data_IF_718817240006
#
_entry.id   IF_718817240006
#
_cell.length_a   1.000
_cell.length_b   1.000
_cell.length_c   1.000
_cell.angle_alpha   90.00
_cell.angle_beta   90.00
_cell.angle_gamma   90.00
#
_symmetry.space_group_name_H-M   'P 1'
#
loop_
_entity.id
_entity.type
_entity.pdbx_description
1 polymer ?
#
# COMPACT_ATOMS: atom_id res chain seq x y z
N UNK A 1 -12.57 9.63 -49.17
CA UNK A 1 -11.97 7.43 -48.58
C UNK A 1 -10.87 7.64 -47.19
N UNK A 2 -11.74 7.87 -45.96
CA UNK A 2 -10.81 7.75 -44.99
C UNK A 2 -10.33 6.46 -44.51
N UNK A 3 -9.07 6.33 -44.69
CA UNK A 3 -8.48 4.48 -44.50
C UNK A 3 -8.25 4.66 -42.85
N UNK A 4 -9.04 3.97 -41.90
CA UNK A 4 -8.66 3.79 -40.67
C UNK A 4 -8.02 2.76 -40.93
N UNK A 5 -6.90 2.57 -39.72
CA UNK A 5 -5.71 2.59 -39.53
C UNK A 5 -5.97 1.82 -38.04
N UNK A 6 -6.61 0.37 -37.87
CA UNK A 6 -6.83 -0.30 -36.49
C UNK A 6 -5.78 -0.49 -36.54
N UNK A 7 -4.78 -0.31 -35.66
CA UNK A 7 -3.80 -0.79 -34.81
C UNK A 7 -4.04 -1.80 -33.71
N UNK A 8 -4.09 -2.90 -34.45
CA UNK A 8 -4.01 -4.45 -33.53
C UNK A 8 -3.08 -4.82 -32.99
N UNK A 9 -2.64 -3.83 -31.77
CA UNK A 9 -1.74 -4.70 -30.95
C UNK A 9 -1.92 -6.04 -30.64
N UNK A 10 -1.24 -6.67 -31.46
CA UNK A 10 -1.03 -8.04 -30.99
C UNK A 10 0.24 -8.57 -29.59
N UNK A 11 -0.79 -9.01 -28.73
CA UNK A 11 0.27 -9.27 -28.08
C UNK A 11 1.38 -10.87 -28.96
N UNK A 12 2.08 -10.42 -29.69
CA UNK A 12 2.89 -11.21 -30.51
C UNK A 12 4.21 -11.54 -29.46
N UNK A 13 4.19 -12.85 -29.12
CA UNK A 13 5.47 -13.37 -28.23
C UNK A 13 6.74 -12.46 -28.38
N UNK A 14 6.71 -11.45 -27.56
CA UNK A 14 8.18 -10.35 -27.33
C UNK A 14 9.14 -11.09 -27.12
N UNK A 15 10.24 -10.73 -27.91
CA UNK A 15 11.40 -10.96 -27.58
C UNK A 15 11.83 -10.78 -26.13
N UNK A 16 12.53 -12.31 -25.90
CA UNK A 16 12.29 -12.83 -23.96
C UNK A 16 13.05 -10.74 -23.46
N UNK A 17 12.22 -10.35 -22.56
CA UNK A 17 12.74 -8.99 -22.25
C UNK A 17 14.04 -9.60 -21.35
N UNK A 18 15.14 -8.08 -21.99
CA UNK A 18 16.15 -8.15 -21.11
C UNK A 18 16.38 -7.30 -20.08
N UNK A 19 16.56 -7.94 -18.59
CA UNK A 19 17.20 -7.24 -17.42
C UNK A 19 18.00 -6.50 -17.73
N UNK A 20 17.90 -5.32 -16.99
CA UNK A 20 19.15 -4.73 -16.49
C UNK A 20 19.67 -4.03 -15.26
N UNK A 21 20.44 -4.35 -14.81
CA UNK A 21 20.72 -4.03 -13.25
C UNK A 21 20.62 -2.12 -13.90
N UNK A 22 20.08 -1.59 -13.03
CA UNK A 22 20.02 0.29 -12.97
C UNK A 22 21.12 0.97 -11.50
N UNK A 23 21.39 0.54 -10.65
CA UNK A 23 22.15 0.70 -9.84
C UNK A 23 23.43 0.29 -9.30
N UNK A 24 24.50 0.92 -8.81
CA UNK A 24 25.12 0.04 -8.66
C UNK A 24 26.57 0.44 -7.72
N UNK A 25 25.77 1.65 -7.00
CA UNK A 25 26.56 2.09 -5.30
C UNK A 25 26.32 0.92 -4.36
N UNK A 26 27.24 0.82 -3.50
CA UNK A 26 27.42 -0.18 -2.39
C UNK A 26 26.15 0.03 -1.79
N UNK A 27 25.53 0.41 -1.70
CA UNK A 27 24.20 0.48 -0.87
C UNK A 27 22.65 -0.52 -1.36
N UNK A 28 22.16 -0.55 0.00
CA UNK A 28 20.77 -0.98 -0.64
C UNK A 28 19.59 -0.30 -1.39
N UNK A 29 18.83 -0.62 -2.31
CA UNK A 29 18.10 -0.31 -3.30
C UNK A 29 16.82 -0.81 -2.90
N UNK A 30 15.61 -0.38 -2.12
CA UNK A 30 14.46 -1.34 -1.44
C UNK A 30 13.63 -0.62 -2.25
N UNK A 31 12.36 -0.77 -2.67
CA UNK A 31 11.11 -0.62 -3.35
C UNK A 31 10.29 -1.46 -2.71
N UNK A 32 9.62 -0.09 -2.27
CA UNK A 32 8.28 -0.58 -1.41
C UNK A 32 7.27 -1.51 -2.41
N UNK A 33 6.06 -1.88 -1.83
CA UNK A 33 4.97 -2.24 -2.12
C UNK A 33 3.80 -1.23 -3.16
N UNK A 34 4.36 0.17 -2.70
CA UNK A 34 3.35 1.19 -3.41
C UNK A 34 4.36 1.58 -4.79
N UNK A 35 3.41 2.66 -5.21
CA UNK A 35 3.36 3.21 -6.91
C UNK A 35 5.02 3.94 -6.16
N UNK A 36 6.35 3.30 -7.51
CA UNK A 36 7.52 3.66 -7.29
C UNK A 36 8.31 5.15 -8.46
N UNK A 37 7.63 5.02 -9.47
CA UNK A 37 7.62 5.17 -10.49
C UNK A 37 7.29 7.10 -10.98
N UNK A 38 8.13 7.64 -11.06
CA UNK A 38 7.69 9.17 -11.56
C UNK A 38 6.79 9.37 -12.15
N UNK A 39 6.10 10.61 -12.44
CA UNK A 39 5.02 10.39 -13.48
C UNK A 39 5.04 10.32 -15.02
N UNK A 40 6.38 10.88 -14.74
CA UNK A 40 7.03 10.55 -16.19
C UNK A 40 7.78 9.35 -16.55
N UNK A 41 7.41 8.64 -15.90
CA UNK A 41 8.21 6.90 -15.59
C UNK A 41 10.03 7.04 -16.16
N UNK A 42 10.46 8.45 -15.54
CA UNK A 42 12.05 8.51 -16.08
C UNK A 42 12.68 7.92 -14.42
N UNK A 43 12.39 8.09 -13.35
CA UNK A 43 12.52 7.33 -12.37
C UNK A 43 12.10 7.01 -11.16
N UNK A 44 12.81 5.97 -10.47
CA UNK A 44 12.11 5.36 -9.55
C UNK A 44 12.66 5.85 -7.77
N UNK A 45 11.83 6.00 -6.98
CA UNK A 45 12.37 6.26 -5.78
C UNK A 45 12.14 4.81 -4.91
N UNK A 46 13.01 5.04 -4.05
CA UNK A 46 13.22 3.82 -3.27
C UNK A 46 14.22 4.11 -1.92
N UNK A 47 13.72 3.11 -0.42
CA UNK A 47 14.66 3.54 0.39
C UNK A 47 15.76 2.67 0.68
N UNK A 48 16.92 3.10 2.12
CA UNK A 48 18.12 2.20 2.12
C UNK A 48 17.84 1.00 3.04
N UNK A 49 17.08 0.25 3.43
CA UNK A 49 16.56 -0.70 4.27
C UNK A 49 16.97 -1.95 3.54
N UNK A 50 17.76 -2.79 4.28
CA UNK A 50 18.66 -3.78 3.96
C UNK A 50 17.76 -5.45 4.20
N UNK A 51 16.51 -5.38 4.17
CA UNK A 51 15.65 -6.19 4.73
C UNK A 51 14.19 -6.52 3.38
N UNK A 52 13.86 -6.73 3.58
CA UNK A 52 12.38 -6.89 2.72
C UNK A 52 11.20 -7.10 3.65
N UNK A 53 10.61 -6.05 3.50
CA UNK A 53 9.53 -5.58 4.57
C UNK A 53 10.00 -5.31 5.82
N UNK A 54 10.88 -5.95 7.11
CA UNK A 54 11.04 -5.14 7.96
C UNK A 54 12.42 -4.08 7.82
N UNK A 55 13.12 -3.68 8.96
CA UNK A 55 14.16 -3.14 8.36
C UNK A 55 14.12 -1.10 8.17
N UNK A 56 12.89 -0.86 8.23
CA UNK A 56 12.89 0.62 8.05
C UNK A 56 13.21 1.31 8.97
N UNK A 57 13.80 1.23 10.02
CA UNK A 57 13.88 1.60 11.57
C UNK A 57 15.47 1.59 11.33
N UNK A 58 16.38 0.88 10.51
CA UNK A 58 18.07 1.14 10.07
C UNK A 58 18.15 1.89 8.65
N UNK A 59 16.94 2.16 7.74
CA UNK A 59 17.25 2.72 6.55
C UNK A 59 17.14 4.24 6.86
N UNK A 60 18.07 5.20 6.33
CA UNK A 60 18.79 6.06 6.61
C UNK A 60 18.39 7.50 5.56
N UNK A 61 18.07 6.81 4.17
CA UNK A 61 18.02 7.83 3.44
C UNK A 61 16.79 7.44 2.01
N UNK A 62 16.13 8.09 1.34
CA UNK A 62 14.76 8.85 0.66
C UNK A 62 15.94 8.56 -0.64
N UNK A 63 15.66 8.08 -1.61
CA UNK A 63 16.26 8.17 -2.64
C UNK A 63 15.92 7.87 -4.26
N UNK A 64 16.00 8.79 -5.63
CA UNK A 64 16.00 8.34 -6.67
C UNK A 64 16.65 7.67 -7.55
N UNK A 65 16.55 6.95 -8.52
CA UNK A 65 17.60 6.66 -9.60
C UNK A 65 16.71 6.90 -11.03
N UNK A 66 17.67 7.83 -12.12
CA UNK A 66 17.58 7.91 -13.77
C UNK A 66 16.99 6.71 -13.80
N UNK A 67 16.14 5.67 -14.38
CA UNK A 67 16.19 4.41 -15.29
C UNK A 67 17.40 4.22 -16.30
N UNK A 68 17.21 5.16 -17.15
CA UNK A 68 17.96 5.61 -18.53
C UNK A 68 19.40 5.52 -18.01
N UNK A 69 19.81 6.17 -17.33
CA UNK A 69 21.30 6.46 -16.94
C UNK A 69 21.68 6.07 -15.72
N UNK A 70 20.80 5.80 -15.06
CA UNK A 70 21.57 4.79 -13.67
C UNK A 70 22.25 5.74 -12.74
N UNK A 71 21.62 7.52 -12.73
CA UNK A 71 22.23 8.60 -11.86
C UNK A 71 21.38 8.47 -11.10
N UNK A 72 21.85 8.27 -9.55
CA UNK A 72 21.05 8.17 -8.10
C UNK A 72 21.02 9.45 -7.54
N UNK A 73 19.85 10.02 -7.18
CA UNK A 73 19.49 11.19 -6.21
C UNK A 73 19.28 11.06 -4.65
N UNK A 74 19.87 11.53 -3.58
CA UNK A 74 19.43 11.77 -2.35
C UNK A 74 17.87 13.00 -2.86
N UNK A 75 16.58 12.23 -2.25
CA UNK A 75 15.77 13.54 -1.66
C UNK A 75 15.39 13.62 -0.37
N UNK A 76 16.25 12.64 0.46
CA UNK A 76 15.56 12.90 1.77
C UNK A 76 16.95 12.29 3.31
N UNK A 77 17.51 13.00 3.65
CA UNK A 77 18.07 11.86 5.02
C UNK A 77 17.87 12.95 6.37
N UNK A 78 17.73 12.08 7.52
CA UNK A 78 17.46 12.97 8.70
C UNK A 78 18.26 13.30 9.26
N UNK A 79 18.63 14.20 9.87
CA UNK A 79 19.70 15.11 10.44
C UNK A 79 20.60 14.35 11.32
N UNK A 80 19.88 13.79 11.87
CA UNK A 80 20.66 12.73 13.09
C UNK A 80 19.94 11.47 13.04
N UNK A 81 20.38 10.43 13.37
CA UNK A 81 20.09 9.26 13.51
C UNK A 81 20.79 8.09 14.21
N UNK A 82 19.92 6.95 14.62
CA UNK A 82 20.73 5.98 15.29
C UNK A 82 20.07 4.53 14.96
N UNK A 83 21.14 3.73 14.75
CA UNK A 83 21.02 2.12 13.99
C UNK A 83 20.71 1.37 14.91
N UNK A 84 20.25 0.17 14.68
CA UNK A 84 20.18 -1.40 15.87
C UNK A 84 18.93 -1.61 16.57
N UNK A 85 18.85 -1.49 18.08
CA UNK A 85 18.04 -1.89 18.74
C UNK A 85 17.03 -0.51 18.99
N UNK A 86 18.29 0.33 19.54
CA UNK A 86 17.02 1.29 19.39
C UNK A 86 17.37 2.41 18.50
N UNK A 87 16.80 1.93 17.80
CA UNK A 87 17.11 2.47 16.11
C UNK A 87 15.64 4.00 15.95
N UNK A 88 16.14 5.23 15.70
CA UNK A 88 15.77 5.87 15.29
C UNK A 88 16.29 7.24 14.28
N UNK A 89 15.45 7.71 13.59
CA UNK A 89 14.29 7.88 13.23
C UNK A 89 13.46 6.74 12.79
N UNK A 90 14.73 6.29 11.39
CA UNK A 90 14.47 4.94 10.36
C UNK A 90 12.73 5.66 9.47
N UNK A 91 13.68 5.68 7.98
CA UNK A 91 12.85 6.63 6.88
C UNK A 91 12.77 5.17 5.90
N UNK A 92 11.62 5.27 5.23
CA UNK A 92 11.55 4.34 4.27
C UNK A 92 9.85 3.82 3.96
N UNK A 93 9.42 2.56 2.93
CA UNK A 93 8.59 2.52 2.44
C UNK A 93 7.86 3.72 1.38
N UNK A 94 8.46 3.62 0.68
CA UNK A 94 7.98 5.15 -0.62
C UNK A 94 7.11 5.21 -1.34
N UNK A 95 5.84 5.89 -1.74
CA UNK A 95 5.21 6.12 -2.87
C UNK A 95 5.46 7.55 -3.40
N UNK A 96 5.40 7.13 -4.73
CA UNK A 96 5.32 8.71 -5.41
C UNK A 96 4.28 8.87 -6.15
N UNK A 97 4.27 10.24 -6.05
CA UNK A 97 2.84 10.92 -6.43
C UNK A 97 2.49 11.38 -7.85
N UNK A 98 1.56 10.35 -8.22
CA UNK A 98 1.59 9.92 -9.98
C UNK A 98 0.75 11.30 -10.74
N UNK A 99 0.71 12.83 -9.72
CA UNK A 99 -0.04 14.00 -10.09
C UNK A 99 1.44 14.98 -10.20
N UNK A 100 2.18 14.42 -9.10
CA UNK A 100 3.26 15.42 -8.40
C UNK A 100 4.43 15.20 -8.65
N UNK A 101 5.73 15.92 -8.60
CA UNK A 101 6.91 15.55 -7.73
C UNK A 101 7.45 15.71 -6.67
N UNK A 102 6.35 14.62 -6.01
CA UNK A 102 6.72 14.50 -4.46
C UNK A 102 6.50 12.64 -4.01
N UNK A 103 7.29 12.56 -2.75
CA UNK A 103 7.48 11.11 -2.41
C UNK A 103 6.90 11.36 -1.00
N UNK A 104 6.07 10.10 -0.66
CA UNK A 104 5.38 10.26 0.82
C UNK A 104 6.16 8.78 1.16
N UNK A 105 6.80 8.99 2.38
CA UNK A 105 7.10 8.18 3.12
C UNK A 105 7.09 7.81 4.40
N UNK A 106 7.44 6.69 5.02
CA UNK A 106 7.11 6.28 6.97
C UNK A 106 8.55 7.14 7.34
N UNK A 107 8.04 7.96 8.46
CA UNK A 107 9.21 8.70 9.37
C UNK A 107 9.12 8.13 10.53
N UNK A 108 9.82 7.20 11.19
CA UNK A 108 9.90 7.46 12.75
C UNK A 108 9.53 8.82 13.89
N UNK A 109 10.22 8.36 15.15
CA UNK A 109 10.48 9.47 16.15
C UNK A 109 11.66 10.20 15.60
N UNK A 110 11.84 11.69 15.27
CA UNK A 110 13.23 11.93 15.25
C UNK A 110 13.74 11.80 16.70
N UNK A 111 15.32 11.87 16.15
CA UNK A 111 16.19 11.34 17.62
C UNK A 111 15.77 12.47 18.91
N UNK A 112 15.82 13.66 18.36
CA UNK A 112 15.36 14.23 19.96
C UNK A 112 14.28 14.05 20.52
N UNK A 113 13.48 13.43 20.00
CA UNK A 113 12.14 13.01 20.77
C UNK A 113 11.71 11.67 21.41
N UNK A 114 12.63 11.08 21.59
CA UNK A 114 12.97 9.39 21.87
C UNK A 114 12.61 9.35 22.90
N UNK A 115 13.17 10.72 24.27
CA UNK A 115 13.06 10.45 24.97
C UNK A 115 11.21 10.30 25.29
N UNK A 116 10.74 11.22 24.95
CA UNK A 116 9.16 11.14 24.96
C UNK A 116 8.20 10.23 24.53
N UNK A 117 8.57 9.76 23.10
CA UNK A 117 8.19 9.09 22.28
C UNK A 117 8.53 7.41 21.72
N UNK A 118 9.84 7.12 22.35
CA UNK A 118 10.20 5.95 22.11
C UNK A 118 11.10 5.71 20.75
N UNK A 119 11.73 4.88 20.84
CA UNK A 119 12.55 4.36 19.59
C UNK A 119 11.47 4.30 18.67
N UNK A 120 12.30 3.47 17.32
CA UNK A 120 11.28 3.14 16.08
C UNK A 120 10.24 1.84 16.50
N UNK A 121 9.07 2.03 16.43
CA UNK A 121 8.00 0.87 16.54
C UNK A 121 7.08 1.64 15.57
N UNK A 122 6.26 0.33 15.01
CA UNK A 122 4.49 -0.05 14.01
C UNK A 122 3.64 1.45 15.10
N UNK A 123 3.63 1.45 15.87
CA UNK A 123 2.36 2.57 16.53
C UNK A 123 3.70 4.07 17.29
N UNK A 124 4.45 4.13 16.49
CA UNK A 124 5.61 5.55 16.38
C UNK A 124 5.92 5.61 15.14
N UNK A 125 5.35 5.85 14.18
CA UNK A 125 5.18 6.49 13.03
C UNK A 125 4.35 7.51 12.30
N UNK A 126 5.08 8.20 11.30
CA UNK A 126 4.48 9.21 11.37
C UNK A 126 4.49 9.19 9.71
N UNK A 127 3.70 9.98 8.64
CA UNK A 127 3.79 9.98 7.41
C UNK A 127 4.81 11.32 7.58
N UNK A 128 5.53 11.76 6.31
CA UNK A 128 6.27 12.45 5.55
C UNK A 128 6.29 12.28 4.31
N UNK A 129 6.40 13.58 3.59
CA UNK A 129 6.86 14.27 1.80
C UNK A 129 7.85 14.74 1.91
N UNK A 130 8.46 14.40 1.20
CA UNK A 130 9.50 15.21 0.12
C UNK A 130 9.47 15.75 -1.22
N UNK A 131 9.96 16.97 -1.84
CA UNK A 131 9.98 17.22 -2.84
C UNK A 131 11.18 16.43 -3.63
N UNK A 132 10.67 16.01 -4.74
CA UNK A 132 11.58 15.08 -5.32
C UNK A 132 12.92 15.94 -6.14
N UNK A 133 13.14 16.88 -6.25
CA UNK A 133 13.22 17.93 -6.70
C UNK A 133 14.97 17.98 -6.37
N UNK A 134 15.33 16.86 -5.16
CA UNK A 134 16.64 17.37 -4.43
C UNK A 134 17.06 18.22 -3.40
N UNK A 135 16.19 18.92 -3.87
CA UNK A 135 16.15 20.19 -2.53
C UNK A 135 16.51 19.92 -1.12
N UNK A 136 15.16 18.77 -1.10
CA UNK A 136 14.99 17.81 0.36
C UNK A 136 13.96 18.96 0.94
N UNK A 137 13.62 20.06 0.52
CA UNK A 137 12.10 20.16 1.10
C UNK A 137 11.21 19.33 1.56
N UNK A 138 10.86 19.26 2.86
CA UNK A 138 9.90 18.17 3.17
C UNK A 138 8.60 18.50 4.21
N UNK A 139 7.48 17.98 4.33
CA UNK A 139 6.63 18.14 5.52
C UNK A 139 6.46 17.36 5.81
N UNK A 140 5.34 17.13 7.71
CA UNK A 140 4.66 16.50 7.65
C UNK A 140 3.54 16.02 7.58
N UNK A 141 3.19 14.93 6.43
CA UNK A 141 1.64 14.72 6.12
C UNK A 141 0.47 14.88 7.44
N UNK A 142 1.02 13.49 8.36
CA UNK A 142 0.28 13.94 9.98
C UNK A 142 1.01 14.39 11.13
N UNK A 143 -0.35 14.15 12.02
CA UNK A 143 0.80 15.05 13.48
C UNK A 143 -0.32 13.67 14.47
N UNK A 144 0.69 13.48 15.32
CA UNK A 144 0.24 12.14 16.14
C UNK A 144 0.38 13.05 17.16
N UNK A 145 -1.05 12.65 18.49
CA UNK A 145 -1.44 12.94 19.32
C UNK A 145 -1.82 12.04 20.55
N UNK A 146 -0.83 11.87 21.21
CA UNK A 146 -1.10 10.23 22.37
C UNK A 146 -1.56 11.12 23.76
N UNK A 147 -2.24 12.05 23.97
CA UNK A 147 -2.55 12.71 25.29
C UNK A 147 -3.81 12.06 25.61
N UNK A 148 -3.46 10.95 26.89
CA UNK A 148 -5.20 10.02 26.79
C UNK A 148 -6.19 10.93 27.89
N UNK A 149 -5.40 11.81 28.52
CA UNK A 149 -6.33 12.76 29.25
C UNK A 149 -7.45 13.23 28.35
N UNK A 150 -7.53 13.56 27.49
CA UNK A 150 -8.53 14.00 26.69
C UNK A 150 -8.91 13.68 25.38
N UNK A 151 -10.12 13.59 24.74
CA UNK A 151 -10.06 13.34 23.26
C UNK A 151 -8.54 13.68 22.05
N UNK A 152 -8.63 13.11 21.13
CA UNK A 152 -7.55 13.21 20.06
C UNK A 152 -8.00 14.27 19.35
N UNK A 153 -7.31 15.38 19.35
CA UNK A 153 -7.21 16.39 18.41
C UNK A 153 -7.80 16.06 16.66
N UNK A 154 -9.21 16.53 16.25
CA UNK A 154 -9.30 16.10 15.24
C UNK A 154 -8.08 16.34 14.02
N UNK A 155 -8.44 15.09 13.40
CA UNK A 155 -7.51 14.90 11.99
C UNK A 155 -5.69 14.47 12.07
N UNK A 156 -5.59 14.79 14.00
CA UNK A 156 -4.32 13.61 14.59
C UNK A 156 -4.64 12.54 14.75
N UNK A 157 -3.12 11.79 14.59
CA UNK A 157 -3.98 10.40 15.20
C UNK A 157 -3.19 9.69 16.43
N UNK A 158 -3.55 8.89 16.72
CA UNK A 158 -2.55 8.76 18.11
C UNK A 158 -2.05 7.57 18.37
N UNK A 159 -1.59 7.06 17.01
CA UNK A 159 -0.57 6.00 17.11
C UNK A 159 0.73 5.81 15.76
N UNK A 160 0.57 4.78 14.81
CA UNK A 160 1.66 5.09 14.46
C UNK A 160 0.81 4.72 12.35
N UNK A 161 0.64 5.59 11.53
CA UNK A 161 0.82 5.49 10.08
C UNK A 161 2.27 4.63 9.24
N UNK A 162 1.80 3.56 8.58
CA UNK A 162 2.67 3.36 7.45
C UNK A 162 1.84 3.00 6.36
N UNK A 163 2.82 2.65 5.28
CA UNK A 163 1.97 2.64 4.02
C UNK A 163 1.58 3.52 3.18
N UNK A 164 2.29 4.59 3.09
CA UNK A 164 1.45 5.72 2.36
C UNK A 164 0.85 5.49 1.39
N UNK A 165 0.36 5.19 0.48
CA UNK A 165 -0.08 5.18 -0.86
C UNK A 165 -0.94 6.39 -1.11
N UNK A 166 -0.42 7.13 -2.37
CA UNK A 166 -0.88 8.20 -2.78
C UNK A 166 -2.07 8.06 -3.63
N UNK A 167 -3.33 8.12 -4.20
CA UNK A 167 -4.46 7.66 -4.89
C UNK A 167 -4.01 8.61 -6.61
N UNK A 168 -4.36 8.10 -7.58
CA UNK A 168 -3.88 8.40 -8.92
C UNK A 168 -3.94 9.51 -8.99
N UNK A 169 -5.07 10.18 -8.68
CA UNK A 169 -5.39 11.64 -8.63
C UNK A 169 -4.42 12.65 -8.10
N UNK A 170 -3.66 12.19 -6.93
CA UNK A 170 -3.04 12.57 -6.07
C UNK A 170 -3.18 13.44 -4.95
N UNK A 171 -5.37 13.28 -4.57
CA UNK A 171 -5.39 14.15 -3.96
C UNK A 171 -5.71 13.24 -1.95
N UNK A 172 -5.26 12.03 -2.18
CA UNK A 172 -5.67 11.24 -1.17
C UNK A 172 -4.31 10.56 -0.80
N UNK A 173 -4.37 9.95 0.83
CA UNK A 173 -2.88 8.72 1.25
C UNK A 173 -3.40 8.07 1.75
N UNK A 174 -3.36 6.90 1.37
CA UNK A 174 -3.97 5.83 2.10
C UNK A 174 -2.89 5.48 2.86
N UNK A 175 -2.96 4.66 4.00
CA UNK A 175 -2.57 4.09 5.12
C UNK A 175 -2.45 2.85 5.91
N UNK A 176 -2.18 2.13 6.38
CA UNK A 176 -2.38 1.26 7.73
C UNK A 176 -2.28 1.82 8.95
N UNK A 177 -2.92 1.54 10.12
CA UNK A 177 -2.45 1.86 11.27
C UNK A 177 -2.70 1.15 12.34
N UNK A 178 -1.84 1.37 13.38
CA UNK A 178 -1.17 0.79 14.76
C UNK A 178 -2.13 1.67 16.17
N UNK A 179 -2.62 1.19 16.89
CA UNK A 179 -2.63 2.66 17.83
C UNK A 179 -1.90 2.35 19.22
N UNK A 180 -1.87 3.30 19.84
CA UNK A 180 -0.45 3.17 20.81
C UNK A 180 -1.65 3.16 22.71
N UNK A 181 -2.83 4.18 22.60
CA UNK A 181 -3.29 4.23 23.63
C UNK A 181 -4.82 2.77 23.62
N UNK A 182 -4.68 1.96 22.96
CA UNK A 182 -5.63 0.72 23.17
C UNK A 182 -4.87 -0.16 22.12
N UNK A 183 -3.64 -0.85 22.66
CA UNK A 183 -3.15 -1.64 22.10
C UNK A 183 -3.52 -2.97 21.75
N UNK A 184 -4.97 -3.24 22.40
CA UNK A 184 -6.03 -4.57 22.44
C UNK A 184 -6.58 -4.23 20.97
N UNK A 185 -6.28 -3.36 20.18
CA UNK A 185 -7.27 -3.33 18.89
C UNK A 185 -6.36 -3.95 17.65
N UNK A 186 -6.62 -4.60 16.67
CA UNK A 186 -5.34 -4.95 15.55
C UNK A 186 -5.44 -3.83 14.79
N UNK A 187 -4.17 -3.78 13.97
CA UNK A 187 -4.07 -3.33 13.02
C UNK A 187 -5.48 -2.80 12.28
N UNK A 188 -5.37 -1.49 11.87
CA UNK A 188 -6.71 -1.13 10.87
C UNK A 188 -6.12 -0.01 9.13
N UNK A 189 -7.30 0.33 8.98
CA UNK A 189 -6.50 1.34 7.50
C UNK A 189 -7.24 2.73 8.17
N UNK A 190 -6.66 3.50 7.03
CA UNK A 190 -7.14 4.73 7.19
C UNK A 190 -7.07 5.90 5.70
N UNK A 191 -7.21 6.63 6.00
CA UNK A 191 -6.45 7.72 4.55
C UNK A 191 -6.57 9.32 5.24
N UNK A 192 -5.81 9.70 4.81
CA UNK A 192 -5.39 11.32 4.91
C UNK A 192 -5.21 12.14 3.69
N UNK A 193 -6.13 13.61 3.62
CA UNK A 193 -6.00 13.97 2.62
C UNK A 193 -5.91 15.93 3.11
N UNK A 194 -5.27 16.54 2.35
CA UNK A 194 -5.20 18.27 2.54
C UNK A 194 -6.13 18.80 3.05
N UNK A 195 -6.25 19.56 4.09
CA UNK A 195 -7.20 20.00 4.81
C UNK A 195 -6.88 21.26 5.18
N UNK A 196 -7.34 22.89 5.34
CA UNK A 196 -7.47 23.47 5.88
C UNK A 196 -7.81 23.75 7.71
N UNK A 197 -8.15 22.90 8.15
CA UNK A 197 -8.27 22.34 9.34
C UNK A 197 -7.03 21.03 9.81
N UNK A 198 -6.57 20.54 8.99
CA UNK A 198 -5.16 20.05 9.37
C UNK A 198 -4.29 20.44 10.66
N UNK A 199 -4.43 19.54 11.73
CA UNK A 199 -3.70 19.90 13.29
C UNK A 199 -2.64 20.57 12.47
N UNK A 200 -1.78 21.59 13.65
CA UNK A 200 -1.05 22.41 13.41
C UNK A 200 0.69 21.39 13.47
N UNK A 201 1.36 21.58 12.75
CA UNK A 201 2.35 21.18 12.33
C UNK A 201 2.36 19.82 10.90
N UNK A 202 1.13 19.68 10.71
CA UNK A 202 0.82 18.66 9.83
C UNK A 202 0.28 19.37 8.41
N UNK A 203 -0.10 18.74 7.71
CA UNK A 203 -0.89 19.15 6.19
C UNK A 203 -1.69 18.21 5.85
N UNK A 204 -2.14 17.33 6.32
CA UNK A 204 -3.25 16.57 6.04
C UNK A 204 -4.20 16.13 7.27
N UNK A 205 -5.37 16.15 7.13
CA UNK A 205 -6.30 15.90 8.09
C UNK A 205 -6.51 14.21 7.83
N UNK A 206 -6.40 13.22 8.96
CA UNK A 206 -6.22 11.99 9.65
C UNK A 206 -7.50 11.33 9.49
N UNK A 207 -8.05 10.42 8.94
CA UNK A 207 -8.97 9.35 9.53
C UNK A 207 -8.76 8.21 9.13
N UNK A 208 -9.57 7.33 10.10
CA UNK A 208 -9.52 5.78 10.18
C UNK A 208 -10.73 5.31 9.25
N UNK A 209 -10.75 4.28 8.56
CA UNK A 209 -11.95 4.00 7.48
C UNK A 209 -12.88 2.39 7.96
N UNK A 210 -11.84 1.52 8.92
CA UNK A 210 -12.46 0.44 9.27
C UNK A 210 -12.32 0.46 10.40
N UNK A 211 -13.32 0.15 11.30
CA UNK A 211 -14.00 0.00 12.59
C UNK A 211 -13.31 -1.64 12.70
N UNK A 212 -12.92 -2.05 14.23
CA UNK A 212 -12.08 -3.05 14.39
C UNK A 212 -12.80 -3.02 15.44
N UNK A 213 -12.55 -4.53 16.08
CA UNK A 213 -12.96 -4.83 17.66
C UNK A 213 -11.53 -5.43 18.32
N UNK A 214 -11.49 -5.30 19.96
CA UNK A 214 -10.62 -5.69 20.54
C UNK A 214 -10.23 -7.07 19.93
N UNK A 215 -8.92 -7.39 19.75
CA UNK A 215 -9.02 -9.11 19.19
C UNK A 215 -9.25 -10.09 20.06
N UNK A 216 -10.20 -11.12 19.93
CA UNK A 216 -10.35 -12.37 20.49
C UNK A 216 -11.71 -11.96 20.95
N UNK A 217 -12.50 -10.60 20.88
CA UNK A 217 -13.85 -10.33 20.85
C UNK A 217 -14.92 -10.48 20.11
N UNK A 218 -14.67 -10.48 18.72
CA UNK A 218 -15.28 -10.23 17.45
C UNK A 218 -16.43 -11.54 17.64
N UNK A 219 -17.35 -11.07 17.19
CA UNK A 219 -18.71 -11.66 17.15
C UNK A 219 -19.00 -11.95 15.62
N UNK A 220 -20.10 -12.72 15.05
CA UNK A 220 -19.67 -13.13 13.71
C UNK A 220 -19.89 -11.82 12.97
N UNK A 221 -19.34 -11.82 11.64
CA UNK A 221 -19.28 -10.50 10.90
C UNK A 221 -18.34 -9.19 11.04
N UNK A 222 -17.56 -9.39 12.55
CA UNK A 222 -16.98 -8.48 12.87
C UNK A 222 -15.29 -8.88 12.48
N UNK A 223 -14.76 -7.60 12.37
CA UNK A 223 -13.20 -7.46 11.95
C UNK A 223 -12.69 -7.21 13.29
N UNK A 224 -11.34 -8.04 13.20
CA UNK A 224 -10.49 -7.29 14.56
C UNK A 224 -8.80 -6.82 14.02
N UNK A 225 -8.78 -7.25 12.22
CA UNK A 225 -7.67 -6.20 11.66
C UNK A 225 -8.07 -6.65 10.39
N UNK A 226 -7.37 -5.53 9.74
CA UNK A 226 -7.29 -4.67 8.24
C UNK A 226 -6.28 -4.36 7.89
N UNK A 227 -5.64 -4.93 6.68
CA UNK A 227 -4.15 -4.90 5.88
C UNK A 227 -4.32 -5.13 4.83
N UNK A 228 -3.30 -5.25 4.02
CA UNK A 228 -3.06 -5.42 2.42
C UNK A 228 -3.67 -4.24 1.48
N UNK A 229 -3.86 -3.48 1.94
CA UNK A 229 -5.10 -2.85 1.13
C UNK A 229 -4.38 -1.88 -0.22
N UNK A 230 -4.98 -1.39 -0.68
CA UNK A 230 -5.29 -0.47 -1.81
C UNK A 230 -5.79 -0.01 -2.09
N UNK A 231 -6.09 1.53 -3.12
CA UNK A 231 -7.03 2.33 -3.77
C UNK A 231 -7.39 1.18 -4.73
N UNK A 232 -8.46 1.84 -4.85
CA UNK A 232 -9.44 0.91 -6.36
C UNK A 232 -10.13 2.10 -6.86
N UNK A 233 -9.66 1.97 -8.49
CA UNK A 233 -9.74 3.62 -9.46
C UNK A 233 -8.78 5.00 -9.29
N UNK A 234 -9.19 5.48 -9.67
CA UNK A 234 -7.97 7.12 -9.49
C UNK A 234 -8.25 7.87 -8.83
N UNK A 235 -10.11 8.38 -8.26
CA UNK A 235 -9.43 9.55 -7.34
C UNK A 235 -9.98 8.95 -5.71
N UNK A 236 -9.59 7.74 -5.43
CA UNK A 236 -9.66 6.79 -3.56
C UNK A 236 -11.25 7.25 -3.45
N UNK A 237 -12.01 6.70 -4.27
CA UNK A 237 -13.61 6.46 -4.03
C UNK A 237 -13.95 5.05 -3.49
N UNK A 238 -12.75 4.09 -3.66
CA UNK A 238 -12.61 2.56 -3.17
C UNK A 238 -11.39 2.85 -2.91
N UNK A 239 -11.38 1.96 -1.52
CA UNK A 239 -10.31 1.40 -0.61
C UNK A 239 -10.13 -0.41 -0.57
N UNK A 240 -9.86 -1.18 -1.26
CA UNK A 240 -9.68 -2.46 -1.03
C UNK A 240 -8.97 -3.05 0.59
N UNK A 241 -9.36 -4.11 0.92
CA UNK A 241 -8.12 -4.59 1.91
C UNK A 241 -8.37 -5.71 1.93
N UNK A 242 -7.65 -6.74 3.17
CA UNK A 242 -7.59 -7.63 3.76
C UNK A 242 -8.60 -8.02 5.24
N UNK A 243 -9.87 -8.37 5.80
CA UNK A 243 -10.13 -8.16 6.61
C UNK A 243 -10.19 -9.40 7.37
N UNK A 244 -9.29 -9.73 9.03
CA UNK A 244 -9.61 -11.10 9.75
C UNK A 244 -11.29 -10.89 10.15
N UNK A 245 -11.81 -11.35 10.25
CA UNK A 245 -13.46 -11.44 10.17
C UNK A 245 -13.72 -12.24 10.83
N UNK A 246 -14.67 -12.86 12.40
CA UNK A 246 -15.05 -13.71 13.17
C UNK A 246 -16.25 -14.74 11.97
N UNK A 247 -16.00 -15.46 11.67
CA UNK A 247 -16.96 -16.37 11.17
C UNK A 247 -18.09 -16.43 11.94
N UNK A 248 -19.44 -17.28 11.15
CA UNK A 248 -20.36 -17.17 11.22
C UNK A 248 -20.67 -18.10 12.39
N UNK A 249 -19.52 -19.36 12.08
CA UNK A 249 -19.44 -20.50 13.99
C UNK A 249 -19.38 -20.17 14.94
N UNK A 250 -19.25 -18.77 15.02
CA UNK A 250 -18.61 -17.53 15.91
C UNK A 250 -17.56 -18.34 16.72
N UNK A 251 -16.47 -19.14 16.10
CA UNK A 251 -15.19 -19.91 17.11
C UNK A 251 -14.13 -19.72 16.13
N UNK A 252 -14.25 -19.74 14.28
CA UNK A 252 -13.29 -19.46 13.77
C UNK A 252 -13.12 -18.46 13.04
N UNK A 253 -12.05 -18.55 12.72
CA UNK A 253 -11.85 -16.83 11.71
C UNK A 253 -11.71 -16.91 10.12
N UNK A 254 -11.89 -15.99 9.26
CA UNK A 254 -11.87 -15.72 8.24
C UNK A 254 -10.49 -14.53 7.61
N UNK A 255 -9.88 -15.15 6.87
CA UNK A 255 -8.95 -13.68 6.08
C UNK A 255 -10.13 -12.84 4.49
N UNK A 256 -10.79 -12.23 4.50
CA UNK A 256 -11.96 -11.88 3.41
C UNK A 256 -11.27 -10.75 2.72
N UNK A 257 -11.63 -10.83 1.14
CA UNK A 257 -11.40 -9.28 1.18
C UNK A 257 -12.69 -8.35 0.94
N UNK A 258 -12.11 -7.38 1.29
CA UNK A 258 -13.33 -6.18 1.89
C UNK A 258 -13.12 -5.38 1.01
N UNK A 259 -14.43 -3.83 0.62
CA UNK A 259 -14.06 -2.95 -0.17
C UNK A 259 -14.80 -1.54 0.83
N UNK A 260 -13.66 -0.49 1.34
CA UNK A 260 -14.66 0.56 1.54
C UNK A 260 -15.14 1.78 0.37
N UNK A 261 -16.34 1.84 0.43
CA UNK A 261 -16.82 2.67 -0.47
C UNK A 261 -16.44 4.57 0.59
N UNK A 262 -15.91 5.07 -0.12
CA UNK A 262 -15.62 7.09 0.17
C UNK A 262 -16.38 7.45 0.11
N UNK A 263 -17.57 8.24 -0.25
CA UNK A 263 -18.31 9.39 -1.04
C UNK A 263 -17.19 10.63 -1.69
N UNK A 264 -17.45 10.65 -2.77
CA UNK A 264 -17.17 11.93 -3.84
C UNK A 264 -16.64 13.15 -2.46
N UNK A 265 -18.19 13.19 -1.90
CA UNK A 265 -17.87 14.74 -1.14
C UNK A 265 -18.15 14.77 0.56
N UNK A 266 -17.38 13.62 0.76
CA UNK A 266 -16.99 12.88 2.10
C UNK A 266 -16.41 14.05 2.89
N UNK A 267 -17.43 14.83 3.84
CA UNK A 267 -16.48 15.93 5.21
C UNK A 267 -15.62 14.80 6.49
N UNK A 268 -14.49 14.76 5.95
CA UNK A 268 -13.79 13.92 6.66
C UNK A 268 -13.78 14.55 8.29
N UNK A 269 -13.87 15.85 8.39
CA UNK A 269 -14.22 16.31 9.80
C UNK A 269 -14.79 15.87 10.58
N UNK A 270 -16.16 15.16 10.06
CA UNK A 270 -16.78 14.19 10.91
C UNK A 270 -16.83 13.14 11.33
N UNK A 271 -15.30 12.61 11.23
CA UNK A 271 -14.99 11.40 12.00
C UNK A 271 -14.59 11.87 13.39
N UNK A 272 -14.72 10.78 14.11
CA UNK A 272 -14.61 10.47 15.30
C UNK A 272 -12.93 10.57 15.59
N UNK A 273 -12.25 11.47 16.44
CA UNK A 273 -10.73 11.26 16.65
C UNK A 273 -10.62 10.03 17.38
N UNK A 274 -11.12 9.55 18.29
CA UNK A 274 -10.96 8.95 19.34
C UNK A 274 -10.51 9.57 20.77
N UNK A 275 -10.56 8.80 21.83
CA UNK A 275 -10.27 8.79 23.28
C UNK A 275 -9.30 7.54 23.87
N UNK A 276 -9.15 7.55 25.09
CA UNK A 276 -8.06 6.73 25.93
C UNK A 276 -8.97 5.52 25.95
N UNK A 277 -10.35 5.54 25.52
CA UNK A 277 -11.30 4.80 26.24
C UNK A 277 -12.27 3.83 24.51
N UNK A 278 -12.04 4.51 23.57
CA UNK A 278 -12.42 4.22 22.58
C UNK A 278 -11.53 4.87 20.78
N UNK A 279 -11.74 4.09 19.65
CA UNK A 279 -11.12 3.99 18.72
C UNK A 279 -11.81 4.93 17.76
N UNK A 280 -10.88 5.92 17.40
CA UNK A 280 -11.11 6.86 15.65
C UNK A 280 -11.89 5.73 15.22
N UNK A 281 -13.08 6.55 14.91
CA UNK A 281 -14.04 6.11 13.98
C UNK A 281 -14.18 6.76 12.47
N UNK A 282 -14.47 5.98 11.48
CA UNK A 282 -14.70 6.11 10.32
C UNK A 282 -15.72 7.65 9.56
N UNK A 283 -15.50 8.95 9.09
CA UNK A 283 -16.37 9.99 8.43
C UNK A 283 -17.96 9.38 8.26
N UNK A 284 -18.88 10.63 8.45
CA UNK A 284 -19.83 9.53 7.80
C UNK A 284 -20.51 9.18 6.18
N UNK A 285 -21.06 8.60 6.24
CA UNK A 285 -21.32 8.08 4.56
C UNK A 285 -20.68 6.71 4.11
N UNK A 286 -19.61 6.66 4.64
CA UNK A 286 -18.71 5.41 4.48
C UNK A 286 -19.19 4.24 4.78
N UNK A 287 -18.84 3.38 3.84
CA UNK A 287 -19.64 2.17 3.80
C UNK A 287 -18.43 1.36 3.39
N UNK A 288 -18.50 -0.29 4.27
CA UNK A 288 -17.68 -1.45 4.07
C UNK A 288 -18.38 -2.33 3.31
N UNK A 289 -18.15 -3.27 2.49
CA UNK A 289 -18.81 -3.98 1.83
C UNK A 289 -17.47 -5.55 2.19
N UNK A 290 -17.91 -6.30 2.20
CA UNK A 290 -17.41 -7.56 1.97
C UNK A 290 -17.52 -8.82 0.86
N UNK A 291 -16.80 -8.99 -0.02
CA UNK A 291 -16.60 -8.99 -1.24
C UNK A 291 -16.25 -11.21 -1.46
N UNK A 292 -15.57 -11.21 -0.34
CA UNK A 292 -15.30 -12.61 -0.42
C UNK A 292 -15.92 -13.00 1.07
N UNK A 293 -16.00 -14.86 1.51
CA UNK A 293 -16.16 -15.50 2.22
C UNK A 293 -14.70 -16.25 2.17
N UNK A 294 -13.63 -15.94 2.99
CA UNK A 294 -12.48 -17.06 3.31
C UNK A 294 -11.78 -16.39 2.08
N UNK A 295 -10.61 -16.98 2.41
CA UNK A 295 -9.35 -17.59 0.97
C UNK A 295 -9.03 -16.25 0.38
N UNK A 296 -8.84 -14.89 1.33
CA UNK A 296 -8.18 -13.63 0.81
C UNK A 296 -6.84 -13.50 1.26
N UNK A 297 -5.97 -13.35 0.40
CA UNK A 297 -4.74 -12.96 1.28
C UNK A 297 -4.01 -11.94 0.89
N UNK A 298 -2.78 -11.63 1.67
CA UNK A 298 -1.75 -10.73 0.95
C UNK A 298 -1.89 -9.27 1.06
N UNK A 299 -1.64 -8.59 -0.06
CA UNK A 299 -1.77 -7.39 -0.61
C UNK A 299 -2.62 -7.50 -1.88
N UNK A 300 -3.56 -6.34 -1.89
CA UNK A 300 -4.65 -6.49 -3.04
C UNK A 300 -4.32 -5.24 -3.64
N UNK A 301 -4.77 -5.43 -5.27
CA UNK A 301 -4.66 -4.44 -5.88
C UNK A 301 -5.94 -4.35 -6.75
N UNK A 302 -6.11 -2.86 -6.89
CA UNK A 302 -7.38 -2.12 -7.69
C UNK A 302 -6.80 -1.67 -9.28
N UNK A 303 -7.63 -2.17 -10.15
CA UNK A 303 -7.57 -1.73 -11.67
C UNK A 303 -7.73 0.08 -11.35
N UNK A 304 -6.92 1.26 -12.32
CA UNK A 304 -7.14 2.28 -12.24
C UNK A 304 -8.54 2.94 -12.35
N UNK A 305 -9.26 2.19 -13.39
CA UNK A 305 -10.75 2.35 -13.74
C UNK A 305 -11.63 2.13 -12.31
N UNK A 306 -11.31 1.24 -11.57
CA UNK A 306 -12.29 0.99 -10.30
C UNK A 306 -12.87 -0.36 -10.35
N UNK A 307 -12.85 -0.98 -12.01
CA UNK A 307 -13.64 -1.85 -12.22
C UNK A 307 -13.43 -3.34 -11.42
N UNK A 308 -12.15 -3.53 -11.17
CA UNK A 308 -11.77 -4.52 -10.28
C UNK A 308 -11.08 -4.63 -9.22
N UNK A 309 -10.51 -5.75 -8.78
CA UNK A 309 -9.72 -6.17 -7.54
C UNK A 309 -8.94 -7.22 -7.93
N UNK A 310 -7.57 -7.56 -7.68
CA UNK A 310 -6.85 -8.78 -7.63
C UNK A 310 -5.94 -8.84 -6.11
N UNK A 311 -6.12 -10.09 -5.96
CA UNK A 311 -5.72 -10.50 -4.70
C UNK A 311 -5.42 -11.79 -4.92
N UNK A 312 -4.54 -12.50 -3.80
CA UNK A 312 -4.28 -13.87 -3.45
C UNK A 312 -5.40 -14.47 -2.97
N UNK A 313 -5.02 -15.89 -2.90
CA UNK A 313 -6.09 -17.02 -2.62
C UNK A 313 -5.42 -18.25 -2.68
N UNK A 314 -5.54 -19.14 -2.50
CA UNK A 314 -5.51 -20.95 -2.09
C UNK A 314 -6.19 -20.91 -3.02
N UNK A 315 -6.08 -22.01 -4.38
CA UNK A 315 -6.65 -22.52 -5.41
C UNK A 315 -6.94 -23.61 -4.70
N UNK A 316 -7.42 -24.41 -5.46
CA UNK A 316 -8.46 -25.82 -5.31
C UNK A 316 -7.22 -26.86 -5.64
N UNK A 317 -6.24 -26.58 -5.74
CA UNK A 317 -4.96 -27.75 -6.07
C UNK A 317 -4.06 -27.16 -4.57
N UNK A 318 -4.51 -26.23 -4.19
CA UNK A 318 -3.53 -25.86 -2.88
C UNK A 318 -2.62 -25.53 -2.93
N UNK A 319 -2.44 -24.67 -4.04
CA UNK A 319 -1.31 -23.65 -4.35
C UNK A 319 -1.98 -21.94 -4.45
N UNK A 320 -1.04 -21.51 -3.90
CA UNK A 320 -2.05 -19.76 -4.05
C UNK A 320 -1.62 -18.87 -5.90
N UNK A 321 -2.38 -18.51 -5.48
CA UNK A 321 -2.46 -17.84 -6.82
C UNK A 321 -3.22 -16.73 -7.23
N UNK A 322 -3.50 -15.52 -7.93
CA UNK A 322 -3.99 -14.71 -8.62
C UNK A 322 -5.52 -14.93 -8.91
N UNK A 323 -6.10 -14.12 -8.42
CA UNK A 323 -7.84 -13.90 -8.24
C UNK A 323 -8.15 -12.21 -8.54
N UNK A 324 -9.32 -12.13 -9.27
CA UNK A 324 -9.58 -10.92 -9.92
C UNK A 324 -11.22 -11.17 -9.55
N UNK A 325 -12.23 -10.09 -8.62
CA UNK A 325 -13.41 -10.09 -8.55
C UNK A 325 -13.80 -8.62 -9.16
N UNK A 326 -14.92 -8.28 -9.38
CA UNK A 326 -15.86 -7.49 -9.64
C UNK A 326 -15.71 -6.36 -8.79
N UNK A 327 -15.11 -4.80 -8.38
CA UNK A 327 -15.03 -4.13 -7.69
C UNK A 327 -16.63 -3.67 -6.83
N UNK A 328 -17.23 -4.44 -7.33
CA UNK A 328 -19.05 -4.25 -7.01
C UNK A 328 -19.53 -5.33 -6.00
N UNK A 329 -18.94 -6.73 -6.65
CA UNK A 329 -19.09 -7.88 -6.01
C UNK A 329 -20.06 -8.64 -6.86
N UNK A 330 -20.69 -8.03 -7.62
CA UNK A 330 -22.02 -8.49 -8.67
C UNK A 330 -21.38 -9.96 -9.52
N UNK A 331 -20.08 -10.70 -9.17
CA UNK A 331 -19.95 -11.94 -9.92
C UNK A 331 -18.76 -12.37 -8.82
N UNK A 332 -18.77 -13.69 -8.61
CA UNK A 332 -17.86 -14.77 -8.53
C UNK A 332 -16.28 -14.15 -8.67
N UNK A 333 -15.56 -14.43 -7.81
CA UNK A 333 -14.23 -13.84 -8.25
C UNK A 333 -13.74 -15.43 -9.23
N UNK A 334 -13.00 -14.81 -9.96
CA UNK A 334 -12.30 -16.08 -11.47
C UNK A 334 -10.64 -16.18 -11.04
N UNK A 335 -10.22 -17.22 -11.24
CA UNK A 335 -8.44 -17.24 -10.90
C UNK A 335 -8.11 -16.71 -11.98
N UNK A 336 -7.12 -16.55 -11.92
CA UNK A 336 -6.13 -15.38 -13.21
C UNK A 336 -4.79 -16.30 -13.58
N UNK A 337 -4.18 -17.36 -12.48
CA UNK A 337 -2.60 -17.49 -13.06
C UNK A 337 -3.24 -19.11 -12.41
N UNK A 338 -2.65 -19.73 -12.96
CA UNK A 338 -2.37 -21.62 -12.74
C UNK A 338 -0.67 -21.62 -12.79
N UNK A 339 -0.21 -21.25 -11.90
CA UNK A 339 1.38 -21.89 -11.50
C UNK A 339 1.11 -22.86 -10.91
N UNK A 340 2.31 -23.55 -11.32
CA UNK A 340 2.36 -25.01 -10.70
C UNK A 340 3.21 -25.06 -9.29
N UNK A 341 4.01 -23.69 -9.24
CA UNK A 341 4.91 -23.45 -8.00
C UNK A 341 4.40 -22.38 -7.23
N UNK A 342 3.01 -22.14 -7.63
CA UNK A 342 1.84 -20.52 -6.85
C UNK A 342 2.65 -19.23 -7.62
N UNK A 343 1.98 -18.61 -6.77
CA UNK A 343 2.24 -16.65 -6.41
C UNK A 343 3.37 -16.62 -5.72
N UNK A 344 4.82 -15.70 -5.76
CA UNK A 344 5.55 -15.62 -4.11
C UNK A 344 4.77 -13.99 -3.84
N UNK A 345 5.13 -13.48 -4.72
CA UNK A 345 5.01 -11.92 -4.45
C UNK A 345 4.37 -10.69 -5.95
N UNK A 346 4.57 -9.89 -5.32
CA UNK A 346 4.96 -8.98 -6.72
C UNK A 346 3.45 -8.30 -7.31
N UNK A 347 2.28 -8.45 -6.66
CA UNK A 347 1.11 -8.12 -7.78
C UNK A 347 1.27 -7.14 -8.31
N UNK A 348 0.58 -6.34 -9.15
CA UNK A 348 0.64 -5.30 -9.90
C UNK A 348 0.25 -5.24 -11.35
N UNK A 349 -0.66 -4.53 -11.19
CA UNK A 349 -1.59 -4.21 -12.71
C UNK A 349 -0.96 -3.56 -13.84
N UNK A 350 -0.66 -3.70 -14.78
CA UNK A 350 -0.59 -2.49 -16.07
C UNK A 350 -1.46 -1.70 -16.18
N UNK A 351 -1.02 -0.64 -16.33
CA UNK A 351 -1.63 0.78 -16.62
C UNK A 351 -3.32 0.27 -17.31
N UNK A 352 -2.86 -0.40 -18.19
CA UNK A 352 -4.11 -0.25 -19.30
C UNK A 352 -5.11 -1.28 -18.64
N UNK A 353 -5.26 -1.93 -17.34
CA UNK A 353 -6.06 -2.70 -16.84
C UNK A 353 -5.85 -4.30 -17.26
N UNK A 354 -5.47 -4.57 -18.34
CA UNK A 354 -5.58 -5.83 -18.97
C UNK A 354 -4.56 -7.36 -18.93
N UNK A 355 -3.51 -6.57 -18.11
CA UNK A 355 -2.37 -7.50 -18.12
C UNK A 355 -1.85 -7.35 -16.31
N UNK A 356 -1.90 -8.46 -15.76
CA UNK A 356 -0.95 -8.61 -14.45
C UNK A 356 0.21 -9.15 -14.48
N UNK A 357 1.29 -8.15 -13.19
CA UNK A 357 2.60 -9.05 -13.16
C UNK A 357 2.29 -9.34 -11.81
N UNK A 358 3.00 -10.52 -11.50
CA UNK A 358 3.61 -11.20 -10.59
C UNK A 358 5.15 -12.07 -10.42
N UNK A 359 5.04 -12.27 -9.54
CA UNK A 359 6.36 -13.16 -8.82
C UNK A 359 5.82 -14.73 -9.18
N UNK A 360 6.76 -15.75 -9.80
CA UNK A 360 6.41 -16.73 -9.69
C UNK A 360 7.39 -17.52 -10.26
N UNK A 361 7.97 -18.74 -8.98
CA UNK A 361 9.61 -19.17 -8.75
C UNK A 361 10.44 -18.52 -9.39
N UNK A 362 10.52 -17.39 -8.70
CA UNK A 362 11.52 -16.21 -9.16
C UNK A 362 11.62 -15.39 -10.47
N UNK A 363 10.61 -16.13 -11.37
CA UNK A 363 10.65 -15.18 -12.28
C UNK A 363 9.02 -14.29 -12.52
N UNK A 364 9.59 -13.05 -13.20
CA UNK A 364 8.38 -12.08 -13.46
C UNK A 364 7.49 -12.78 -14.54
N UNK A 365 6.77 -12.51 -14.04
CA UNK A 365 5.22 -13.52 -15.09
C UNK A 365 4.34 -12.25 -15.23
N UNK A 366 3.78 -11.61 -16.62
CA UNK A 366 2.98 -11.11 -17.20
C UNK A 366 1.58 -11.98 -17.38
N UNK A 367 0.29 -11.48 -16.48
CA UNK A 367 -0.66 -12.75 -17.34
C UNK A 367 -1.99 -12.06 -18.36
N UNK A 368 -2.28 -12.05 -19.15
CA UNK A 368 -3.16 -11.72 -19.78
C UNK A 368 -4.54 -11.50 -19.09
N UNK A 369 -5.71 -10.79 -18.79
CA UNK A 369 -6.47 -10.71 -17.91
C UNK A 369 -7.94 -9.68 -18.28
N UNK A 370 -7.51 -9.87 -19.69
CA UNK A 370 -8.42 -8.97 -20.54
C UNK A 370 -9.53 -10.10 -20.60
N UNK A 371 -10.83 -9.48 -20.77
CA UNK A 371 -12.02 -10.51 -21.03
C UNK A 371 -12.03 -10.97 -22.43
N UNK A 372 -12.13 -13.14 -22.60
CA UNK A 372 -11.79 -13.31 -23.67
C UNK A 372 -11.07 -14.65 -23.88
N UNK A 373 -10.84 -15.06 -25.18
CA UNK A 373 -10.19 -16.37 -25.17
C UNK A 373 -8.84 -16.42 -24.51
N UNK A 374 -7.93 -15.75 -24.71
CA UNK A 374 -6.28 -15.40 -24.01
C UNK A 374 -6.60 -15.34 -22.18
N UNK A 375 -7.67 -15.03 -21.79
CA UNK A 375 -7.87 -14.76 -20.12
C UNK A 375 -6.62 -16.04 -19.74
N UNK A 376 -6.16 -15.14 -18.84
CA UNK A 376 -4.82 -16.40 -18.37
C UNK A 376 -3.52 -16.92 -18.83
N UNK A 377 -3.45 -16.48 -20.07
CA UNK A 377 -2.50 -16.54 -20.76
C UNK A 377 -0.76 -16.07 -20.15
N UNK A 378 -0.11 -16.49 -19.92
CA UNK A 378 1.34 -16.46 -19.17
C UNK A 378 2.38 -15.92 -19.92
N UNK A 379 2.90 -15.17 -19.94
CA UNK A 379 4.41 -15.02 -19.94
C UNK A 379 5.36 -14.49 -19.28
N UNK A 380 6.32 -15.63 -19.30
CA UNK A 380 7.65 -15.25 -18.08
C UNK A 380 8.41 -14.38 -18.78
N UNK A 381 8.97 -13.16 -18.20
CA UNK A 381 9.66 -11.79 -18.86
C UNK A 381 10.94 -12.14 -18.51
N UNK A 382 11.16 -12.61 -17.41
CA UNK A 382 12.64 -13.06 -16.93
C UNK A 382 12.22 -14.85 -16.34
N UNK A 383 14.02 -14.85 -16.64
CA UNK A 383 13.86 -16.60 -16.36
C UNK A 383 13.61 -16.71 -15.03
N UNK A 384 13.25 -18.26 -14.56
CA UNK A 384 12.75 -18.98 -13.07
C UNK A 384 13.49 -19.72 -12.86
N UNK A 385 13.72 -19.61 -11.34
CA UNK A 385 14.78 -20.42 -10.91
C UNK A 385 14.83 -20.74 -9.31
N UNK A 386 15.42 -21.29 -8.51
CA UNK A 386 15.33 -21.72 -7.11
C UNK A 386 16.04 -20.46 -6.08
N UNK A 387 16.82 -19.75 -6.62
CA UNK A 387 17.24 -18.35 -5.98
C UNK A 387 16.27 -17.16 -6.07
N UNK A 388 16.12 -17.00 -4.44
CA UNK A 388 15.06 -15.83 -4.62
C UNK A 388 15.62 -15.01 -4.90
N UNK A 389 16.01 -14.15 -5.92
CA UNK A 389 16.49 -12.79 -6.33
C UNK A 389 15.42 -11.94 -6.66
N UNK A 390 14.21 -11.64 -7.12
CA UNK A 390 13.35 -10.85 -7.20
C UNK A 390 11.58 -10.86 -6.30
N UNK A 391 11.69 -9.88 -5.65
CA UNK A 391 11.10 -9.76 -4.31
C UNK A 391 9.57 -8.77 -4.50
N UNK A 392 10.25 -7.64 -5.17
CA UNK A 392 8.60 -6.94 -5.56
C UNK A 392 9.12 -6.00 -6.75
N UNK A 393 7.62 -6.05 -7.29
CA UNK A 393 7.65 -5.14 -8.77
C UNK A 393 7.23 -3.85 -8.54
N UNK A 394 7.84 -2.71 -8.91
CA UNK A 394 7.28 -1.57 -8.85
C UNK A 394 6.03 -0.90 -9.70
#
# INVERSE_FOLDING_TARGET
MTTLVVLTVVCAASPAATERQITFTPKNHHLDNNDNFSPDGRFLCYDTRETLGPGIENSQSIEKVEIVTGVEALLYTPGSSVTGTEAAPGVGAVSYCAQGDTVAFIHGPPLDQVNDRGYYAKPNRNGMEVVADGSGKHVWLDRRDTVATRETIPGAHRGGTHRHEYTLDGRRIGFTYDDVLLPQYGRTIGYMEPHPNAPEGATHYVTLLVPVVPERTAQPGEIEYAAGDSWVGREGLMRAFIGKVRAEDGESYEESLFVVDVPRDVDITTAYPGSATRLPSPPEGVRIRRLTHAHAEGIVRGTPEGDRIAYYAIAADGTRQVFIIASDGATPPIQATHFPHGVDSGLRWHPSGNTLFCISHNGVAATCVKPGERFGETVFLTPQGDTPERFALA
#
